data_IF_453931878397
#
_entry.id   IF_453931878397
#
_cell.length_a   1.000
_cell.length_b   1.000
_cell.length_c   1.000
_cell.angle_alpha   90.00
_cell.angle_beta   90.00
_cell.angle_gamma   90.00
#
_symmetry.space_group_name_H-M   'P 1'
#
loop_
_entity.id
_entity.type
_entity.pdbx_description
1 polymer ?
#
# COMPACT_ATOMS: atom_id res chain seq x y z
N UNK A 1 23.10 -19.09 1.51
CA UNK A 1 22.83 -17.45 1.64
C UNK A 1 21.73 -16.98 2.17
N UNK A 2 21.87 -15.81 3.20
CA UNK A 2 21.31 -15.87 4.57
C UNK A 2 20.57 -14.33 3.48
N UNK A 3 19.58 -14.04 3.25
CA UNK A 3 18.79 -13.16 2.90
C UNK A 3 18.98 -11.67 4.22
N UNK A 4 19.63 -10.44 3.66
CA UNK A 4 19.22 -9.70 4.85
C UNK A 4 17.95 -9.42 4.97
N UNK A 5 17.68 -8.79 6.26
CA UNK A 5 16.21 -8.60 6.90
C UNK A 5 15.73 -7.41 5.95
N UNK A 6 15.37 -7.90 4.45
CA UNK A 6 15.19 -6.87 3.56
C UNK A 6 13.52 -6.27 3.46
N UNK A 7 12.85 -5.50 4.27
CA UNK A 7 11.68 -4.91 4.58
C UNK A 7 10.97 -4.63 3.07
N UNK A 8 9.96 -4.68 3.11
CA UNK A 8 8.95 -4.50 1.57
C UNK A 8 8.69 -3.12 1.61
N UNK A 9 9.22 -1.99 1.30
CA UNK A 9 8.82 -0.78 0.97
C UNK A 9 7.47 -0.86 0.12
N UNK A 10 6.07 -0.77 0.80
CA UNK A 10 4.90 -0.25 -0.55
C UNK A 10 4.69 1.37 -0.18
N UNK A 11 4.79 2.01 -1.16
CA UNK A 11 4.01 3.09 -1.57
C UNK A 11 2.70 3.28 -2.34
N UNK A 12 1.71 3.53 -1.89
CA UNK A 12 0.63 3.87 -1.82
C UNK A 12 0.30 4.97 -2.62
N UNK A 13 -0.25 6.03 -3.97
CA UNK A 13 -0.63 7.14 -4.65
C UNK A 13 -1.84 7.21 -4.49
N UNK A 14 -2.95 7.79 -4.55
CA UNK A 14 -4.01 8.35 -5.37
C UNK A 14 -3.89 9.00 -6.79
N UNK A 15 -4.19 8.14 -7.26
CA UNK A 15 -3.38 9.41 -8.53
C UNK A 15 -4.99 9.83 -9.58
N UNK A 16 -6.37 9.55 -9.09
CA UNK A 16 -7.70 10.24 -9.50
C UNK A 16 -8.85 10.02 -8.25
N UNK A 17 -9.04 10.82 -7.98
CA UNK A 17 -10.64 10.85 -7.24
C UNK A 17 -11.60 12.07 -7.19
N UNK A 18 -12.87 11.77 -7.57
CA UNK A 18 -14.03 12.72 -7.24
C UNK A 18 -14.40 13.11 -6.23
N UNK A 19 -14.04 12.49 -5.29
CA UNK A 19 -14.44 13.33 -3.51
C UNK A 19 -13.50 13.27 -2.81
N UNK A 20 -12.71 14.28 -2.66
CA UNK A 20 -11.53 14.62 -1.72
C UNK A 20 -11.58 14.26 -0.34
N UNK A 21 -12.90 14.80 0.29
CA UNK A 21 -13.41 14.45 1.59
C UNK A 21 -13.56 12.94 2.05
N UNK A 22 -14.08 12.25 1.31
CA UNK A 22 -14.26 10.97 1.78
C UNK A 22 -12.65 10.33 1.56
N UNK A 23 -11.57 11.02 0.91
CA UNK A 23 -10.75 10.14 0.51
C UNK A 23 -9.54 10.21 1.95
N UNK A 24 -9.59 11.18 2.47
CA UNK A 24 -9.11 11.35 3.53
C UNK A 24 -9.78 11.19 4.80
N UNK A 25 -11.00 10.98 4.75
CA UNK A 25 -12.03 10.16 5.61
C UNK A 25 -11.59 8.66 5.77
N UNK A 26 -11.04 7.92 4.92
CA UNK A 26 -10.53 6.61 4.81
C UNK A 26 -9.07 6.20 4.73
N UNK A 27 -8.24 7.18 4.57
CA UNK A 27 -6.42 7.29 4.91
C UNK A 27 -6.74 7.16 6.30
N UNK A 28 -7.42 8.51 7.04
CA UNK A 28 -7.46 8.69 8.25
C UNK A 28 -8.22 7.80 9.14
N UNK A 29 -8.75 6.27 8.51
CA UNK A 29 -9.06 5.59 9.18
C UNK A 29 -8.05 4.39 9.53
N UNK A 30 -6.87 4.38 8.40
CA UNK A 30 -5.91 3.89 8.88
C UNK A 30 -4.50 4.36 8.88
N UNK A 31 -3.98 5.20 9.43
CA UNK A 31 -2.82 6.26 9.48
C UNK A 31 -3.36 7.08 10.27
N UNK A 32 -2.56 7.73 11.68
CA UNK A 32 -2.54 8.88 12.18
C UNK A 32 -1.98 9.90 11.30
N UNK A 33 -1.79 10.06 10.38
CA UNK A 33 -1.61 11.44 9.64
C UNK A 33 -2.44 12.72 9.71
N UNK A 34 -1.90 13.44 9.85
CA UNK A 34 -2.38 15.21 10.16
C UNK A 34 -3.35 15.24 8.60
N UNK A 35 -4.47 15.68 8.49
CA UNK A 35 -5.34 16.09 7.57
C UNK A 35 -4.25 17.24 6.44
N UNK A 36 -3.87 17.84 6.99
CA UNK A 36 -3.23 19.25 5.79
C UNK A 36 -1.88 18.43 5.41
N UNK A 37 -1.40 17.59 5.77
CA UNK A 37 -0.31 16.54 5.39
C UNK A 37 -0.77 15.51 4.09
N UNK A 38 -2.06 14.76 4.79
CA UNK A 38 -2.61 13.80 3.52
C UNK A 38 -3.23 15.09 2.39
N UNK A 39 -3.85 15.65 2.98
CA UNK A 39 -4.27 16.84 1.37
C UNK A 39 -3.41 17.31 0.80
N UNK A 40 -2.33 18.08 1.21
CA UNK A 40 -0.94 18.46 0.46
C UNK A 40 -0.26 17.09 -0.53
N UNK A 41 -0.27 15.85 0.03
CA UNK A 41 0.56 14.85 -0.79
C UNK A 41 -0.87 14.74 -2.03
N UNK A 42 -2.51 14.46 -1.64
CA UNK A 42 -2.78 14.33 -2.92
C UNK A 42 -2.91 14.94 -3.66
N UNK A 43 -2.60 16.40 -3.38
CA UNK A 43 -2.74 17.57 -4.74
C UNK A 43 -1.54 17.34 -5.67
N UNK A 44 -0.39 16.66 -4.48
CA UNK A 44 0.98 16.59 -5.72
C UNK A 44 1.33 15.57 -6.39
N UNK A 45 -0.24 14.06 -6.17
CA UNK A 45 -0.31 13.00 -6.13
C UNK A 45 1.40 12.12 -5.52
N UNK A 46 1.32 12.33 -4.87
CA UNK A 46 2.67 12.14 -4.15
C UNK A 46 1.79 10.89 -2.97
N UNK A 47 2.95 9.91 -2.61
CA UNK A 47 2.46 8.33 -1.58
C UNK A 47 1.90 9.49 -0.23
N UNK A 48 0.61 8.84 -0.18
CA UNK A 48 -0.40 9.34 0.40
C UNK A 48 -0.51 7.88 1.88
N UNK A 49 0.12 6.74 1.33
CA UNK A 49 0.80 5.58 2.57
C UNK A 49 2.16 5.57 1.86
N UNK A 50 2.66 4.94 3.28
CA UNK A 50 3.84 4.10 3.37
C UNK A 50 4.40 3.35 3.93
N UNK A 51 4.07 2.45 3.49
CA UNK A 51 4.33 0.95 4.88
C UNK A 51 5.73 0.24 4.18
N UNK A 52 6.51 0.20 5.59
CA UNK A 52 7.64 -1.10 5.62
C UNK A 52 6.55 -2.35 6.24
N UNK A 53 6.29 -3.34 5.35
CA UNK A 53 6.77 -4.72 5.66
C UNK A 53 7.92 -5.50 6.08
N UNK A 54 7.60 -5.52 7.49
CA UNK A 54 8.23 -6.11 8.15
C UNK A 54 8.05 -7.71 7.56
N UNK A 55 9.26 -9.22 7.48
CA UNK A 55 9.25 -10.24 7.45
C UNK A 55 8.02 -10.93 8.30
N UNK A 56 8.33 -10.41 9.48
CA UNK A 56 7.29 -11.05 10.49
C UNK A 56 5.61 -10.13 11.06
N UNK A 57 6.12 -8.90 10.30
CA UNK A 57 4.22 -8.18 9.95
C UNK A 57 3.77 -8.11 8.80
N UNK A 58 4.57 -8.88 8.04
CA UNK A 58 4.18 -9.05 6.28
C UNK A 58 2.56 -9.26 6.05
N UNK A 59 1.79 -10.45 6.82
CA UNK A 59 0.71 -10.66 6.53
C UNK A 59 -0.36 -9.73 7.35
N UNK A 60 0.24 -8.42 8.42
CA UNK A 60 -0.71 -8.15 9.07
C UNK A 60 -0.56 -6.59 8.25
N UNK A 61 0.28 -6.05 8.18
CA UNK A 61 0.27 -5.47 6.86
C UNK A 61 0.02 -5.16 5.41
N UNK A 62 -0.28 -6.02 5.35
CA UNK A 62 -0.34 -6.67 3.92
C UNK A 62 -2.26 -6.64 3.53
N UNK A 63 -2.42 -6.88 4.89
CA UNK A 63 -4.49 -6.72 5.13
C UNK A 63 -5.11 -5.55 5.45
N UNK A 64 -4.16 -4.45 6.22
CA UNK A 64 -4.43 -3.16 5.93
C UNK A 64 -4.57 -2.41 4.64
N UNK A 65 -3.34 -2.46 4.01
CA UNK A 65 -3.02 -2.42 2.48
C UNK A 65 -4.18 -2.64 1.78
N UNK A 66 -4.27 -4.20 1.93
CA UNK A 66 -5.61 -4.60 1.06
C UNK A 66 -7.05 -3.56 1.30
N UNK A 67 -7.38 -3.53 2.99
CA UNK A 67 -8.02 -2.87 3.26
C UNK A 67 -8.61 -1.45 2.88
N UNK A 68 -7.63 -0.52 3.08
CA UNK A 68 -7.24 0.57 2.50
C UNK A 68 -7.34 0.94 0.99
N UNK A 69 -6.94 -0.20 0.33
CA UNK A 69 -7.08 0.04 -1.41
C UNK A 69 -8.39 -0.51 -1.29
N UNK A 70 -8.96 -1.26 -1.09
CA UNK A 70 -10.52 -1.74 -1.07
C UNK A 70 -11.57 -0.57 -1.00
N UNK A 71 -11.22 0.15 0.26
CA UNK A 71 -12.10 1.65 0.77
C UNK A 71 -12.53 2.29 -0.63
N UNK A 72 -10.83 2.39 -0.94
CA UNK A 72 -10.51 3.90 -1.69
C UNK A 72 -10.94 3.40 -3.33
N UNK A 73 -11.10 1.88 -3.92
CA UNK A 73 -11.70 2.01 -4.75
C UNK A 73 -13.08 1.95 -5.31
N UNK A 74 -13.37 1.63 -3.44
CA UNK A 74 -14.98 1.96 -3.66
C UNK A 74 -15.56 3.33 -3.58
N UNK A 75 -14.98 3.80 -3.75
CA UNK A 75 -15.29 5.40 -3.42
C UNK A 75 -14.83 6.17 -4.85
N UNK A 76 -14.43 5.16 -5.79
CA UNK A 76 -14.00 5.35 -6.95
C UNK A 76 -12.71 6.31 -7.27
N UNK A 77 -11.83 5.80 -6.22
CA UNK A 77 -10.72 6.62 -6.74
C UNK A 77 -9.31 5.39 -7.44
N UNK A 78 -8.78 5.91 -7.81
CA UNK A 78 -7.71 5.65 -8.78
C UNK A 78 -6.31 5.31 -8.21
N UNK A 79 -5.90 4.27 -7.80
CA UNK A 79 -4.42 3.99 -6.97
C UNK A 79 -3.41 3.53 -7.57
N UNK A 80 -2.53 3.97 -7.36
CA UNK A 80 -0.76 3.40 -7.82
C UNK A 80 -0.65 2.75 -6.19
N UNK A 81 0.08 1.58 -6.71
CA UNK A 81 0.88 1.27 -5.64
C UNK A 81 2.23 0.47 -6.30
N UNK A 82 2.83 1.13 -5.55
CA UNK A 82 4.82 1.27 -5.98
C UNK A 82 5.23 0.25 -5.06
N UNK A 83 5.94 -0.50 -5.46
CA UNK A 83 7.02 -1.78 -4.49
C UNK A 83 8.16 -1.82 -4.48
N UNK A 84 9.10 -0.56 -3.97
CA UNK A 84 10.17 -0.36 -3.72
C UNK A 84 10.97 -1.77 -3.60
N UNK A 85 11.85 -2.13 -4.35
CA UNK A 85 12.84 -3.32 -3.80
C UNK A 85 14.20 -3.43 -4.40
N UNK A 86 14.77 -3.87 -3.55
CA UNK A 86 16.41 -4.21 -4.10
C UNK A 86 16.49 -5.94 -3.96
N UNK A 87 15.45 -6.91 -3.62
CA UNK A 87 15.98 -8.03 -3.38
C UNK A 87 14.33 -8.92 -3.45
N UNK A 88 13.31 -8.32 -3.87
CA UNK A 88 12.24 -8.95 -3.97
C UNK A 88 11.11 -10.27 -5.50
N UNK A 89 11.36 -11.15 -5.41
CA UNK A 89 11.30 -12.23 -6.58
C UNK A 89 9.95 -11.56 -7.28
N UNK A 90 10.62 -11.10 -8.63
CA UNK A 90 9.46 -10.65 -9.73
C UNK A 90 8.19 -11.35 -9.85
N UNK A 91 8.23 -13.06 -9.18
CA UNK A 91 6.92 -13.62 -9.31
C UNK A 91 6.02 -13.11 -7.87
N UNK A 92 6.85 -12.48 -6.86
CA UNK A 92 6.08 -12.29 -5.62
C UNK A 92 5.37 -11.18 -5.86
N UNK A 93 5.99 -10.28 -6.79
CA UNK A 93 5.44 -8.79 -7.09
C UNK A 93 4.23 -8.71 -8.14
N UNK A 94 4.13 -10.08 -8.93
CA UNK A 94 3.21 -9.97 -9.96
C UNK A 94 1.79 -10.63 -8.71
N UNK A 95 2.58 -10.97 -8.37
CA UNK A 95 1.33 -11.56 -7.33
C UNK A 95 0.66 -10.77 -6.52
N UNK A 96 1.37 -10.09 -5.68
CA UNK A 96 0.93 -8.52 -5.64
C UNK A 96 0.05 -7.74 -5.90
N UNK A 97 0.46 -7.59 -7.41
CA UNK A 97 -0.25 -6.62 -8.49
C UNK A 97 -1.42 -7.38 -8.74
N UNK A 98 -1.36 -8.56 -9.04
CA UNK A 98 -2.76 -9.09 -9.21
C UNK A 98 -4.11 -9.17 -8.04
N UNK A 99 -4.91 -9.17 -8.13
CA UNK A 99 -6.52 -8.73 -6.81
C UNK A 99 -5.97 -10.67 -6.51
N UNK A 100 -4.89 -10.76 -5.29
CA UNK A 100 -4.62 -12.07 -4.95
C UNK A 100 -5.41 -12.32 -3.61
N UNK A 101 -6.57 -13.13 -3.10
CA UNK A 101 -6.82 -13.83 -2.18
C UNK A 101 -5.54 -15.08 -1.59
N UNK A 102 -4.95 -15.35 -1.97
CA UNK A 102 -3.37 -16.67 -1.86
C UNK A 102 -2.21 -16.07 -2.05
N UNK A 103 -1.50 -15.21 -1.44
CA UNK A 103 -0.13 -14.87 -1.09
C UNK A 103 0.09 -16.24 0.15
N UNK A 104 0.87 -17.24 -0.21
CA UNK A 104 1.70 -18.33 0.87
C UNK A 104 2.89 -17.62 1.80
N UNK A 105 2.99 -18.87 2.70
CA UNK A 105 4.53 -17.64 3.16
C UNK A 105 5.95 -17.93 2.54
N UNK A 106 5.96 -19.20 2.17
CA UNK A 106 6.90 -19.15 1.04
C UNK A 106 7.02 -18.34 -0.30
N UNK A 107 5.90 -17.56 -0.51
CA UNK A 107 6.19 -16.85 -1.66
C UNK A 107 6.92 -15.41 -1.07
N UNK A 108 7.24 -15.21 -0.26
CA UNK A 108 7.82 -13.71 0.32
C UNK A 108 9.38 -14.20 1.02
N UNK A 109 10.13 -15.66 0.66
CA UNK A 109 11.36 -15.96 0.46
C UNK A 109 11.85 -16.48 -0.35
#
# INVERSE_FOLDING_TARGET
MTIPNSNLLIELSVTKFSNKKNIIKIIRKYSDRPIGQIYSELKIQKSIFEIELLKDQFYAGWKTLSFLVGDLLLVGASVKIIVNHEVVDLSFINKLKCKMTNIKRGDIY
#
